data_IF_789815475940
#
_entry.id   IF_789815475940
#
_cell.length_a   1.000
_cell.length_b   1.000
_cell.length_c   1.000
_cell.angle_alpha   90.00
_cell.angle_beta   90.00
_cell.angle_gamma   90.00
#
_symmetry.space_group_name_H-M   'P 1'
#
loop_
_entity.id
_entity.type
_entity.pdbx_description
1 polymer ?
#
# COMPACT_ATOMS: atom_id res chain seq x y z
N UNK A 1 -5.82 -4.54 -11.10
CA UNK A 1 -7.04 -4.39 -10.08
C UNK A 1 -7.59 -2.96 -10.22
N UNK A 2 -9.18 -2.05 -9.58
CA UNK A 2 -8.75 -0.69 -9.80
C UNK A 2 -8.01 -0.45 -7.97
N UNK A 3 -7.48 0.81 -8.60
CA UNK A 3 -6.48 1.11 -7.51
C UNK A 3 -7.33 2.06 -6.56
N UNK A 4 -7.38 1.73 -5.28
CA UNK A 4 -8.80 2.84 -4.16
C UNK A 4 -8.23 4.22 -4.11
N UNK A 5 -9.59 4.79 -4.70
CA UNK A 5 -9.12 6.22 -4.54
C UNK A 5 -8.88 7.08 -3.36
N UNK A 6 -8.92 6.73 -1.94
CA UNK A 6 -8.72 6.93 -0.62
C UNK A 6 -7.14 6.62 -0.60
N UNK A 7 -6.53 5.54 -0.95
CA UNK A 7 -5.21 5.59 -0.98
C UNK A 7 -4.48 5.76 -1.67
N UNK A 8 -4.63 6.63 -2.95
CA UNK A 8 -4.35 7.17 -4.08
C UNK A 8 -3.77 8.60 -3.59
N UNK A 9 -4.88 9.29 -2.71
CA UNK A 9 -4.61 9.73 -1.78
C UNK A 9 -3.86 10.48 -1.24
N UNK A 10 -4.03 9.43 0.01
CA UNK A 10 -2.95 8.95 0.75
C UNK A 10 -1.46 8.94 0.02
N UNK A 11 -1.23 8.51 -0.83
CA UNK A 11 -0.28 7.85 -1.22
C UNK A 11 0.45 9.14 -2.06
N UNK A 12 -0.37 9.82 -2.12
CA UNK A 12 -0.07 11.53 -2.98
C UNK A 12 0.18 12.52 -1.87
N UNK A 13 -0.17 12.33 -0.80
CA UNK A 13 0.25 13.10 0.68
C UNK A 13 1.57 12.39 1.00
N UNK A 14 2.10 11.07 1.11
CA UNK A 14 3.28 11.17 2.20
C UNK A 14 4.31 10.11 1.14
N UNK A 15 4.21 10.61 -0.46
CA UNK A 15 5.30 10.10 -1.61
C UNK A 15 5.56 11.32 -2.44
N UNK A 16 6.74 11.44 -3.09
CA UNK A 16 6.52 12.26 -4.25
C UNK A 16 5.42 11.96 -5.29
N UNK A 17 5.13 13.07 -6.25
CA UNK A 17 4.36 12.49 -7.13
C UNK A 17 4.29 11.49 -8.22
N UNK A 18 6.15 11.73 -8.60
CA UNK A 18 6.50 10.79 -9.86
C UNK A 18 6.68 9.36 -8.62
N UNK A 19 7.02 9.03 -7.48
CA UNK A 19 6.58 7.84 -6.70
C UNK A 19 5.37 7.20 -6.58
N UNK A 20 4.59 8.06 -6.24
CA UNK A 20 2.85 7.86 -5.97
C UNK A 20 2.24 7.47 -7.42
N UNK A 21 2.62 8.02 -8.51
CA UNK A 21 1.86 7.84 -9.83
C UNK A 21 2.51 6.46 -10.05
N UNK A 22 4.10 6.05 -10.07
CA UNK A 22 4.63 5.12 -10.12
C UNK A 22 4.00 3.82 -9.61
N UNK A 23 3.63 4.04 -7.81
CA UNK A 23 3.07 2.58 -7.51
C UNK A 23 1.92 2.47 -7.98
N UNK A 24 1.13 3.37 -8.25
CA UNK A 24 -0.08 3.94 -8.76
C UNK A 24 -0.28 2.58 -9.71
N UNK A 25 0.24 2.95 -10.98
CA UNK A 25 0.00 2.18 -11.89
C UNK A 25 0.87 1.09 -12.12
N UNK A 26 1.64 0.38 -11.35
CA UNK A 26 2.57 -1.05 -11.10
C UNK A 26 1.40 -1.43 -10.19
N UNK A 27 0.89 -1.20 -9.04
CA UNK A 27 0.21 -1.62 -8.15
C UNK A 27 -1.28 -2.37 -8.98
N UNK A 28 -2.17 -1.43 -9.77
CA UNK A 28 -3.03 -1.71 -11.04
C UNK A 28 -2.84 -2.37 -11.60
N UNK A 29 -1.51 -2.89 -12.20
CA UNK A 29 -1.30 -3.76 -13.14
C UNK A 29 -1.43 -5.31 -12.20
N UNK A 30 -0.92 -5.37 -10.81
CA UNK A 30 -1.16 -6.58 -10.71
C UNK A 30 -2.63 -7.33 -10.39
N UNK A 31 -2.59 -8.75 -10.78
CA UNK A 31 -3.58 -9.27 -10.44
C UNK A 31 -4.06 -9.76 -8.84
N UNK A 32 -5.23 -9.47 -8.84
CA UNK A 32 -6.18 -9.41 -7.38
C UNK A 32 -6.19 -11.12 -6.94
N UNK A 33 -5.40 -11.81 -7.47
CA UNK A 33 -5.74 -13.45 -7.09
C UNK A 33 -4.87 -13.60 -6.31
N UNK A 34 -3.20 -12.52 -6.58
CA UNK A 34 -2.14 -13.03 -5.74
C UNK A 34 -2.55 -12.52 -4.32
N UNK A 35 -3.51 -11.56 -3.79
CA UNK A 35 -3.80 -11.20 -2.74
C UNK A 35 -4.62 -12.40 -1.70
N UNK A 36 -5.15 -13.41 -2.38
CA UNK A 36 -6.13 -14.27 -1.42
C UNK A 36 -7.29 -13.60 -1.00
N UNK A 37 -7.74 -12.92 -1.74
CA UNK A 37 -9.24 -12.02 -1.43
C UNK A 37 -8.96 -11.16 -0.06
N UNK A 38 -7.62 -10.76 0.49
CA UNK A 38 -7.70 -9.58 0.81
C UNK A 38 -8.23 -8.27 0.54
N UNK A 39 -8.35 -7.51 1.62
CA UNK A 39 -8.98 -6.13 1.68
C UNK A 39 -8.09 -5.55 0.67
N UNK A 40 -8.43 -4.54 -0.77
CA UNK A 40 -7.54 -3.72 -1.43
C UNK A 40 -6.94 -2.43 -0.78
N UNK A 41 -8.05 -1.98 0.10
CA UNK A 41 -7.53 -0.83 0.56
C UNK A 41 -6.15 -0.95 1.64
N UNK A 42 -6.42 -2.41 2.23
CA UNK A 42 -5.63 -2.68 3.14
C UNK A 42 -4.15 -3.01 2.32
N UNK A 43 -4.11 -3.79 1.57
CA UNK A 43 -2.76 -4.62 0.85
C UNK A 43 -2.00 -3.18 0.06
N UNK A 44 -2.64 -2.41 -0.81
CA UNK A 44 -2.54 -0.84 -1.29
C UNK A 44 -2.19 -0.24 -0.12
N UNK A 45 -2.89 0.23 0.70
CA UNK A 45 -2.21 1.02 2.09
C UNK A 45 -0.61 0.18 2.39
N UNK A 46 -0.55 -0.83 2.45
CA UNK A 46 0.86 -1.84 3.10
C UNK A 46 1.62 -1.42 1.80
N UNK A 47 1.50 -1.49 1.10
CA UNK A 47 2.54 -1.07 -0.32
C UNK A 47 3.18 0.64 -0.08
N UNK A 48 1.86 1.54 0.18
CA UNK A 48 2.36 3.02 -0.06
C UNK A 48 3.26 3.32 1.41
N UNK A 49 2.99 2.39 3.15
CA UNK A 49 3.60 2.61 3.95
C UNK A 49 4.94 2.38 3.79
N UNK A 50 5.05 1.07 2.60
CA UNK A 50 7.07 0.53 2.60
C UNK A 50 7.15 1.45 1.88
N UNK A 51 6.48 1.84 0.76
CA UNK A 51 7.49 2.85 -0.13
C UNK A 51 7.93 4.50 0.26
N UNK A 52 6.89 4.59 1.66
CA UNK A 52 7.29 6.04 2.47
C UNK A 52 8.60 5.56 3.18
N UNK A 53 8.97 4.72 3.23
CA UNK A 53 10.67 3.90 4.30
C UNK A 53 11.46 4.66 2.95
N UNK A 54 11.54 4.73 2.19
CA UNK A 54 12.44 4.92 1.17
C UNK A 54 13.02 3.19 0.17
N UNK A 55 11.95 2.73 0.28
CA UNK A 55 11.94 1.27 -0.33
C UNK A 55 11.37 1.33 -2.01
N UNK A 56 12.35 0.90 -2.61
CA UNK A 56 11.77 1.28 -4.23
C UNK A 56 10.17 0.45 -4.39
N UNK A 57 9.80 1.11 -5.29
CA UNK A 57 8.39 0.58 -5.77
C UNK A 57 8.75 -0.87 -6.38
N UNK A 58 9.77 -1.17 -7.03
CA UNK A 58 10.15 -2.74 -7.88
C UNK A 58 10.43 -3.49 -6.49
N UNK A 59 10.78 -3.32 -5.46
CA UNK A 59 11.09 -4.02 -4.44
C UNK A 59 9.74 -4.10 -3.81
N UNK A 60 8.72 -2.95 -3.66
CA UNK A 60 7.24 -3.60 -2.79
C UNK A 60 6.41 -4.40 -3.80
N UNK A 61 6.52 -4.12 -4.73
CA UNK A 61 6.04 -4.97 -5.86
C UNK A 61 6.65 -6.38 -6.13
N UNK A 62 7.75 -6.95 -6.04
CA UNK A 62 8.24 -7.89 -5.91
C UNK A 62 7.92 -8.77 -4.54
N UNK A 63 7.75 -7.74 -3.09
CA UNK A 63 7.01 -8.31 -2.05
C UNK A 63 5.71 -8.56 -2.36
N UNK A 64 4.92 -8.08 -2.78
CA UNK A 64 3.73 -8.14 -2.82
C UNK A 64 3.10 -9.45 -3.65
N UNK A 65 4.19 -9.32 -5.13
CA UNK A 65 4.15 -11.03 -5.50
C UNK A 65 4.52 -12.16 -5.08
N UNK A 66 5.70 -12.03 -4.30
CA UNK A 66 6.04 -13.04 -3.77
C UNK A 66 5.38 -13.73 -2.27
N UNK A 67 4.48 -12.44 -1.39
CA UNK A 67 3.72 -13.42 0.06
C UNK A 67 3.45 -12.16 0.39
N UNK A 68 1.46 -11.75 -0.02
CA UNK A 68 1.24 -10.88 0.46
C UNK A 68 1.31 -10.78 1.83
N UNK A 69 1.22 -11.99 3.08
CA UNK A 69 1.56 -11.84 4.40
C UNK A 69 2.87 -11.00 4.55
N UNK A 70 4.25 -11.30 4.12
CA UNK A 70 4.65 -10.51 4.39
C UNK A 70 4.74 -9.09 3.79
N UNK A 71 4.07 -8.53 2.90
CA UNK A 71 3.94 -7.30 2.58
C UNK A 71 3.24 -6.69 3.66
N UNK A 72 1.78 -7.01 4.42
CA UNK A 72 0.91 -7.00 4.80
C UNK A 72 1.63 -6.67 6.76
N UNK A 73 2.39 -7.98 7.02
CA UNK A 73 3.62 -7.84 8.17
C UNK A 73 4.78 -6.04 8.00
N UNK A 74 5.31 -6.17 6.80
CA UNK A 74 6.12 -5.51 6.37
C UNK A 74 5.20 -3.74 6.36
N UNK A 75 4.32 -3.56 6.02
CA UNK A 75 3.14 -2.65 5.98
C UNK A 75 2.77 -2.42 7.72
N UNK A 76 3.01 -2.74 8.73
CA UNK A 76 2.38 -2.83 9.99
C UNK A 76 0.94 -3.18 9.49
N UNK A 77 -0.02 -3.63 8.65
CA UNK A 77 -1.18 -4.17 8.59
C UNK A 77 -1.63 -5.17 8.82
N UNK A 78 -0.55 -6.55 9.59
CA UNK A 78 -0.47 -8.08 9.21
C UNK A 78 -1.33 -8.46 10.52
N UNK A 79 -1.55 -7.67 11.49
CA UNK A 79 -2.26 -7.98 13.04
C UNK A 79 -3.58 -7.79 12.91
N UNK A 80 -4.08 -8.41 14.13
CA UNK A 80 -5.68 -8.27 13.67
C UNK A 80 -6.37 -6.90 14.20
N UNK A 81 -5.76 -5.73 14.64
CA UNK A 81 -5.83 -4.48 15.05
C UNK A 81 -5.81 -3.77 13.51
N UNK A 82 -5.46 -4.58 12.34
CA UNK A 82 -5.12 -3.75 11.04
C UNK A 82 -6.59 -2.79 10.47
N UNK A 83 -7.61 -2.62 10.86
CA UNK A 83 -8.64 -1.98 10.55
C UNK A 83 -8.59 -0.09 10.74
N UNK A 84 -8.40 -0.64 12.34
CA UNK A 84 -8.27 0.74 13.24
C UNK A 84 -6.78 1.67 12.82
N UNK A 85 -5.44 0.70 12.34
CA UNK A 85 -4.79 1.78 11.80
C UNK A 85 -4.70 1.36 10.18
N UNK A 86 -5.47 1.32 9.28
CA UNK A 86 -5.86 1.65 8.44
C UNK A 86 -7.21 2.56 8.41
N UNK A 87 -7.62 2.75 9.09
CA UNK A 87 -8.25 4.13 9.05
C UNK A 87 -7.46 5.27 10.02
N UNK A 88 -6.90 4.97 10.59
CA UNK A 88 -5.61 6.21 10.51
C UNK A 88 -4.86 6.70 10.13
N UNK A 89 -4.08 5.51 9.28
CA UNK A 89 -2.88 6.00 8.06
C UNK A 89 -4.02 6.75 6.97
N UNK A 90 -5.00 6.22 6.68
CA UNK A 90 -5.93 7.35 5.52
C UNK A 90 -6.40 8.59 5.98
N UNK A 91 -6.85 8.94 7.22
CA UNK A 91 -7.72 9.72 7.79
C UNK A 91 -6.43 10.88 8.37
N UNK A 92 -5.30 10.82 8.67
CA UNK A 92 -4.26 11.53 9.06
C UNK A 92 -3.45 12.08 7.85
N UNK A 93 -3.43 13.59 8.28
CA UNK A 93 -2.64 14.65 6.98
C UNK A 93 -1.34 14.37 7.25
N UNK A 94 -0.55 14.45 6.60
CA UNK A 94 1.18 14.39 6.47
C UNK A 94 1.77 15.36 7.85
N UNK A 95 2.05 14.91 9.10
CA UNK A 95 2.21 15.64 10.14
C UNK A 95 3.87 16.65 9.53
N UNK A 96 3.99 18.05 9.73
CA UNK A 96 5.02 18.97 9.06
C UNK A 96 6.18 18.58 9.80
#
# INVERSE_FOLDING_TARGET
MLFPTRVADYASRVLSPAKASRLITEASSLDEAIFGGQDLERITTAMVVIAERDVSIDKVIALAMADWRDLLMAGGLGTSDWPTRLADLLVSEPQP
#
